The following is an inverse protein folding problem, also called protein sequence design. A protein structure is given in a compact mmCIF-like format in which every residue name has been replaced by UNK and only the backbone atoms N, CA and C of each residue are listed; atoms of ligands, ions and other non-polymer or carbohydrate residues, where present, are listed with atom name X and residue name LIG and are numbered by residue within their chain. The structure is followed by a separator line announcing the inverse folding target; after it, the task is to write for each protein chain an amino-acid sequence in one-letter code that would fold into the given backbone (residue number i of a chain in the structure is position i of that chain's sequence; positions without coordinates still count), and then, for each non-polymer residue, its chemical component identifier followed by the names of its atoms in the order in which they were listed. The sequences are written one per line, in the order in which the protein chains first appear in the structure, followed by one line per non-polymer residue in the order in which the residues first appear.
data_IF_282157015170
#
_entry.id   IF_282157015170
#
_cell.length_a   1.000
_cell.length_b   1.000
_cell.length_c   1.000
_cell.angle_alpha   90.00
_cell.angle_beta   90.00
_cell.angle_gamma   90.00
#
_symmetry.space_group_name_H-M   'P 1'
#
loop_
_entity.id
_entity.type
_entity.pdbx_description
1 polymer ?
#
# COMPACT_ATOMS: atom_id res chain seq x y z
N UNK A 1 13.56 2.78 1.89
CA UNK A 1 12.54 3.96 2.42
C UNK A 1 13.81 5.42 2.04
N UNK A 2 13.81 6.31 1.21
CA UNK A 2 14.89 7.13 0.85
C UNK A 2 14.87 8.29 2.03
N UNK A 3 14.01 8.79 3.06
CA UNK A 3 14.22 9.80 4.10
C UNK A 3 14.68 8.83 4.92
N UNK A 4 14.55 7.80 5.35
CA UNK A 4 14.33 7.52 6.94
C UNK A 4 15.81 7.62 7.32
N UNK A 5 16.59 7.80 6.79
CA UNK A 5 18.27 8.24 7.74
C UNK A 5 17.96 9.67 7.82
N UNK A 6 17.44 10.80 7.06
CA UNK A 6 17.12 12.68 7.16
C UNK A 6 16.13 12.02 8.20
N UNK A 7 15.23 12.19 7.95
CA UNK A 7 14.14 12.27 9.10
C UNK A 7 14.76 11.82 10.28
N UNK A 8 15.77 10.37 10.53
CA UNK A 8 15.64 9.92 11.78
C UNK A 8 17.27 10.89 12.65
N UNK A 9 18.08 11.99 11.50
CA UNK A 9 18.34 12.69 12.10
C UNK A 9 18.09 14.16 12.45
N UNK A 10 16.95 14.49 11.71
CA UNK A 10 16.45 15.70 12.06
C UNK A 10 16.09 15.52 13.76
N UNK A 11 14.93 14.29 13.48
CA UNK A 11 14.26 14.30 14.89
C UNK A 11 14.96 13.54 16.01
N UNK A 12 16.37 13.41 15.62
CA UNK A 12 17.09 12.69 16.88
C UNK A 12 16.93 11.08 17.40
N UNK A 13 16.17 10.31 16.28
CA UNK A 13 15.67 9.01 16.77
C UNK A 13 16.23 8.18 16.88
N UNK A 14 16.29 6.92 17.83
CA UNK A 14 17.00 5.85 18.08
C UNK A 14 17.07 4.78 16.75
N UNK A 15 17.92 4.12 16.72
CA UNK A 15 17.98 3.10 15.50
C UNK A 15 16.91 2.15 15.75
N UNK A 16 16.48 2.14 17.03
CA UNK A 16 14.91 1.29 17.25
C UNK A 16 13.73 1.59 16.82
N UNK A 17 13.76 3.17 17.17
CA UNK A 17 12.22 3.61 16.84
C UNK A 17 12.23 3.90 15.38
N UNK A 18 13.09 3.64 14.51
CA UNK A 18 13.25 3.89 12.90
C UNK A 18 12.98 2.33 12.31
N UNK A 19 13.65 1.68 13.12
CA UNK A 19 12.21 -0.31 12.81
C UNK A 19 11.57 -0.27 12.98
N UNK A 20 11.32 0.60 14.51
CA UNK A 20 9.83 0.48 14.65
C UNK A 20 8.55 0.69 13.76
N UNK A 21 9.08 2.34 13.35
CA UNK A 21 8.20 2.49 12.20
C UNK A 21 7.96 1.99 11.15
N UNK A 22 8.89 1.21 10.69
CA UNK A 22 8.74 0.31 9.51
C UNK A 22 8.22 -0.72 9.83
N UNK A 23 7.42 -1.18 11.23
CA UNK A 23 6.79 -2.25 11.55
C UNK A 23 5.58 -1.69 11.56
N UNK A 24 5.26 -0.71 12.18
CA UNK A 24 3.63 0.35 11.96
C UNK A 24 3.74 0.01 10.59
N UNK A 25 4.22 -0.03 9.21
CA UNK A 25 3.88 0.61 8.19
C UNK A 25 3.09 -0.78 7.47
N UNK A 26 3.52 -2.37 7.90
CA UNK A 26 3.07 -2.86 7.59
C UNK A 26 1.75 -3.75 8.63
N UNK A 27 2.12 -3.00 9.96
CA UNK A 27 0.92 -3.44 10.78
C UNK A 27 -0.73 -3.62 10.24
N UNK A 28 -1.04 -2.03 9.87
CA UNK A 28 -2.26 -1.87 9.70
C UNK A 28 -2.79 -2.49 8.00
N UNK A 29 -1.73 -3.03 7.48
CA UNK A 29 -2.11 -3.30 6.33
C UNK A 29 -2.45 -4.72 5.72
N UNK A 30 -2.57 -5.59 6.61
CA UNK A 30 -3.17 -6.80 7.06
C UNK A 30 -4.80 -6.71 6.97
N UNK A 31 -5.32 -5.94 8.65
CA UNK A 31 -6.57 -5.46 8.74
C UNK A 31 -7.17 -4.70 7.67
N UNK A 32 -6.57 -3.80 7.37
CA UNK A 32 -6.46 -2.51 6.36
C UNK A 32 -7.23 -3.62 5.01
N UNK A 33 -6.31 -4.57 4.60
CA UNK A 33 -7.03 -5.49 3.63
C UNK A 33 -8.46 -6.16 3.15
N UNK A 34 -8.85 -6.93 4.51
CA UNK A 34 -10.15 -7.36 4.68
C UNK A 34 -10.83 -6.48 4.69
N UNK A 35 -11.09 -5.00 5.52
CA UNK A 35 -11.78 -3.94 5.38
C UNK A 35 -12.22 -3.72 3.91
N UNK A 36 -11.08 -3.18 2.97
CA UNK A 36 -11.05 -2.98 1.71
C UNK A 36 -11.49 -3.65 1.05
N UNK A 37 -11.18 -5.07 1.10
CA UNK A 37 -12.00 -6.34 0.34
C UNK A 37 -13.38 -5.97 0.74
N UNK A 38 -14.13 -6.29 1.53
CA UNK A 38 -15.16 -5.92 1.99
C UNK A 38 -16.77 -4.83 1.40
N UNK A 39 -15.44 -3.79 1.76
CA UNK A 39 -15.95 -2.06 0.89
C UNK A 39 -16.04 -2.15 -0.42
N UNK A 40 -14.71 -3.27 -1.13
CA UNK A 40 -14.90 -3.07 -2.78
C UNK A 40 -15.75 -4.11 -3.19
N UNK A 41 -16.42 -5.01 -2.67
CA UNK A 41 -17.43 -5.85 -2.64
C UNK A 41 -19.19 -5.05 -2.63
N UNK A 42 -18.88 -4.04 -1.85
CA UNK A 42 -20.15 -3.06 -1.72
C UNK A 42 -20.13 -2.02 -2.99
N UNK A 43 -18.98 -1.29 -2.60
CA UNK A 43 -18.99 0.17 -3.26
C UNK A 43 -18.68 -0.11 -4.89
N UNK A 44 -17.89 -1.22 -4.84
CA UNK A 44 -17.28 -1.43 -6.67
C UNK A 44 -16.03 -0.78 -6.45
N UNK A 45 -14.79 -1.65 -7.57
CA UNK A 45 -13.01 -1.08 -7.55
C UNK A 45 -12.76 0.18 -7.72
N UNK A 46 -13.79 1.07 -8.43
CA UNK A 46 -13.94 2.60 -8.65
C UNK A 46 -13.62 3.42 -7.62
N UNK A 47 -14.78 3.30 -6.85
CA UNK A 47 -15.36 4.18 -6.01
C UNK A 47 -13.94 3.82 -4.75
N UNK A 48 -13.84 2.40 -4.76
CA UNK A 48 -12.87 2.39 -2.82
C UNK A 48 -11.10 2.58 -3.65
N UNK A 49 -10.83 2.11 -4.81
CA UNK A 49 -9.44 3.02 -4.96
C UNK A 49 -9.55 4.40 -4.93
N UNK A 50 -10.47 5.49 -5.75
CA UNK A 50 -10.83 6.42 -5.51
C UNK A 50 -10.44 7.14 -3.97
N UNK A 51 -11.19 6.64 -3.19
CA UNK A 51 -10.91 6.78 -1.89
C UNK A 51 -9.88 6.81 -1.31
N UNK A 52 -9.47 5.56 -1.95
CA UNK A 52 -8.22 5.25 -1.24
C UNK A 52 -6.92 6.13 -1.27
N UNK A 53 -6.83 6.53 -2.44
CA UNK A 53 -6.07 7.59 -2.81
C UNK A 53 -5.92 9.16 -2.73
N UNK A 54 -7.61 9.50 -2.61
CA UNK A 54 -7.91 10.62 -1.99
C UNK A 54 -7.43 10.58 -0.67
N UNK A 55 -7.05 9.35 0.39
CA UNK A 55 -7.02 9.25 1.27
C UNK A 55 -5.31 9.25 1.57
N UNK A 56 -4.76 8.79 0.90
CA UNK A 56 -3.72 9.10 1.01
C UNK A 56 -2.73 10.00 0.84
N UNK A 57 -3.04 10.98 1.10
CA UNK A 57 -2.94 12.53 0.82
C UNK A 57 -2.65 12.58 2.70
N UNK A 58 -3.58 12.03 3.49
CA UNK A 58 -3.86 11.90 4.77
C UNK A 58 -2.50 11.56 5.69
N UNK A 59 -1.96 10.61 5.60
CA UNK A 59 -1.19 10.31 5.87
C UNK A 59 0.17 10.54 4.98
N UNK A 60 0.26 10.99 4.00
CA UNK A 60 1.56 11.97 3.46
C UNK A 60 2.08 13.36 3.96
N UNK A 61 0.75 14.07 3.89
CA UNK A 61 0.58 15.31 4.84
C UNK A 61 0.32 15.26 6.42
N UNK A 62 0.52 14.72 7.33
CA UNK A 62 0.63 13.83 8.46
C UNK A 62 2.12 13.82 8.75
N UNK A 63 2.76 13.03 7.80
CA UNK A 63 4.40 12.99 8.00
C UNK A 63 4.72 13.67 7.57
N UNK A 64 4.44 14.57 6.75
CA UNK A 64 5.22 16.08 6.17
C UNK A 64 5.59 16.85 7.40
N UNK A 65 4.39 17.03 8.36
CA UNK A 65 3.97 17.90 9.34
C UNK A 65 4.54 17.68 10.51
N UNK A 66 4.90 15.94 10.63
CA UNK A 66 5.47 15.17 11.98
C UNK A 66 6.24 15.79 12.81
N UNK A 67 6.52 16.47 13.82
CA UNK A 67 7.62 16.70 14.60
C UNK A 67 7.86 15.89 15.60
N UNK A 68 7.20 14.83 15.85
CA UNK A 68 7.79 14.02 16.75
C UNK A 68 7.73 12.70 17.11
N UNK A 69 8.23 11.67 16.97
CA UNK A 69 8.07 9.70 16.89
C UNK A 69 6.78 9.87 16.97
N UNK A 70 5.88 9.96 18.17
CA UNK A 70 4.46 9.69 18.49
C UNK A 70 3.68 9.72 16.91
N UNK A 71 3.66 11.07 16.68
CA UNK A 71 3.20 11.49 15.21
C UNK A 71 3.54 11.05 13.83
N UNK A 72 5.09 10.14 13.98
CA UNK A 72 5.43 9.51 12.70
C UNK A 72 4.82 8.04 12.55
N UNK A 73 4.55 7.92 14.14
CA UNK A 73 4.07 6.26 14.43
C UNK A 73 2.92 6.67 13.70
N UNK A 74 1.83 6.81 14.17
CA UNK A 74 0.56 6.94 13.53
C UNK A 74 0.67 7.34 12.33
N UNK A 75 1.25 8.37 11.40
CA UNK A 75 0.85 8.45 10.08
C UNK A 75 1.67 7.62 9.29
N UNK A 76 2.70 5.97 9.98
CA UNK A 76 3.00 5.33 9.19
C UNK A 76 1.86 4.07 9.21
N UNK A 77 0.98 3.93 10.48
CA UNK A 77 0.32 3.49 10.66
C UNK A 77 -1.33 3.73 9.93
N UNK A 78 -1.41 4.70 9.65
CA UNK A 78 -2.57 5.39 8.22
C UNK A 78 -1.83 4.72 7.09
N UNK A 79 -0.82 4.88 6.67
CA UNK A 79 -0.10 4.48 5.39
C UNK A 79 -0.31 2.85 5.06
N UNK A 80 -0.08 2.28 6.40
CA UNK A 80 -0.50 0.72 5.95
C UNK A 80 -1.89 0.52 5.08
N UNK A 81 -3.23 1.46 5.83
CA UNK A 81 -4.05 1.53 4.86
C UNK A 81 -4.40 1.73 3.54
N UNK A 82 -3.69 2.82 3.05
CA UNK A 82 -3.38 2.38 1.42
C UNK A 82 -2.28 1.69 0.89
N UNK A 83 -1.45 0.96 1.60
CA UNK A 83 -0.98 -0.58 1.16
C UNK A 83 -1.73 -1.32 0.55
N UNK A 84 -3.50 -1.69 1.16
CA UNK A 84 -3.80 -2.42 0.73
C UNK A 84 -4.66 -1.97 -0.24
N UNK A 85 -4.29 -1.07 -1.37
CA UNK A 85 -4.53 -0.89 -2.36
C UNK A 85 -4.65 -2.06 -3.62
N UNK A 86 -3.44 -2.76 -3.29
CA UNK A 86 -3.58 -3.63 -4.07
C UNK A 86 -4.52 -4.31 -4.73
N UNK A 87 -5.00 -4.92 -3.31
CA UNK A 87 -6.49 -5.56 -3.55
C UNK A 87 -7.07 -5.33 -4.51
N UNK A 88 -7.66 -4.25 -4.64
CA UNK A 88 -8.71 -3.63 -5.35
C UNK A 88 -8.01 -3.46 -6.99
N UNK A 89 -6.85 -3.33 -7.06
CA UNK A 89 -6.36 -3.72 -8.55
C UNK A 89 -6.36 -5.52 -8.80
N UNK A 90 -5.83 -6.05 -7.90
CA UNK A 90 -6.19 -7.29 -8.47
C UNK A 90 -8.08 -7.71 -9.16
N UNK A 91 -8.78 -7.13 -7.76
CA UNK A 91 -10.03 -7.26 -8.42
C UNK A 91 -10.37 -6.40 -9.63
N UNK A 92 -10.16 -5.44 -9.52
CA UNK A 92 -10.37 -4.60 -10.96
C UNK A 92 -9.63 -5.47 -12.00
N UNK A 93 -8.71 -5.93 -12.54
CA UNK A 93 -8.10 -6.83 -13.56
C UNK A 93 -8.94 -8.28 -13.56
N UNK A 94 -9.04 -8.49 -11.97
CA UNK A 94 -10.13 -9.44 -12.76
C UNK A 94 -11.73 -9.35 -13.64
N UNK A 95 -12.03 -8.59 -13.52
CA UNK A 95 -13.15 -8.16 -13.63
C UNK A 95 -13.18 -7.78 -15.15
N UNK A 96 -11.55 -7.44 -15.69
CA UNK A 96 -11.61 -6.44 -16.81
C UNK A 96 -10.80 -7.98 -17.77
N UNK A 97 -10.15 -8.74 -17.50
CA UNK A 97 -9.32 -10.02 -18.57
C UNK A 97 -10.35 -11.47 -17.83
N UNK A 98 -9.65 -11.87 -18.96
CA UNK A 98 -10.72 -13.20 -19.20
C UNK A 98 -9.57 -14.45 -18.51
N UNK A 99 -10.16 -15.21 -17.94
CA UNK A 99 -9.37 -16.12 -16.59
C UNK A 99 -8.39 -16.75 -17.23
N UNK A 100 -8.27 -16.82 -18.83
CA UNK A 100 -7.00 -17.67 -19.45
C UNK A 100 -5.82 -16.93 -19.38
N UNK A 101 -5.98 -15.42 -19.04
CA UNK A 101 -4.97 -14.29 -19.58
C UNK A 101 -4.88 -13.75 -17.79
N UNK A 102 -5.46 -13.85 -16.97
CA UNK A 102 -5.82 -13.26 -15.88
C UNK A 102 -4.34 -13.22 -14.75
N UNK A 103 -3.41 -14.29 -15.18
CA UNK A 103 -2.58 -14.49 -14.75
C UNK A 103 -1.56 -13.70 -14.92
N UNK A 104 -1.11 -13.53 -16.47
CA UNK A 104 -0.77 -12.35 -17.25
C UNK A 104 -0.71 -11.27 -16.79
N UNK A 105 -1.71 -10.16 -16.95
CA UNK A 105 -2.25 -9.42 -16.47
C UNK A 105 -2.12 -8.92 -14.79
N UNK A 106 -2.32 -9.72 -14.31
CA UNK A 106 -2.21 -9.44 -12.86
C UNK A 106 -0.41 -9.76 -12.31
N UNK A 107 0.27 -10.30 -13.06
CA UNK A 107 2.21 -10.12 -13.27
C UNK A 107 2.50 -8.73 -13.86
N UNK A 108 2.02 -8.30 -14.65
CA UNK A 108 2.39 -7.10 -15.14
C UNK A 108 1.61 -5.90 -14.44
N UNK A 109 0.41 -5.97 -13.71
CA UNK A 109 0.17 -5.45 -12.69
C UNK A 109 1.17 -5.03 -11.32
N UNK A 110 1.11 -6.34 -10.92
CA UNK A 110 2.00 -6.56 -9.90
C UNK A 110 3.39 -5.85 -9.82
N UNK A 111 4.27 -6.07 -11.36
CA UNK A 111 5.03 -5.73 -11.69
C UNK A 111 4.98 -4.34 -11.27
N UNK A 112 4.80 -3.57 -12.40
CA UNK A 112 4.04 -1.73 -12.58
C UNK A 112 4.20 -1.61 -11.06
N UNK A 113 3.22 -2.08 -10.59
CA UNK A 113 3.56 -1.62 -8.71
C UNK A 113 4.49 -1.52 -7.69
N UNK A 114 5.40 -3.04 -8.23
CA UNK A 114 6.54 -2.62 -7.66
C UNK A 114 7.96 -1.98 -8.36
N UNK A 115 7.94 -1.51 -9.50
CA UNK A 115 8.42 -0.77 -10.31
C UNK A 115 7.95 0.66 -9.67
N UNK A 116 7.19 0.93 -9.85
CA UNK A 116 6.43 2.62 -9.00
C UNK A 116 7.28 2.40 -7.96
N UNK A 117 7.18 1.46 -6.70
CA UNK A 117 8.02 2.05 -5.76
C UNK A 117 9.68 2.42 -5.99
N UNK A 118 10.29 1.61 -6.75
CA UNK A 118 11.60 1.53 -7.06
C UNK A 118 11.76 3.06 -7.52
N UNK A 119 11.05 3.65 -8.54
CA UNK A 119 11.22 4.77 -9.13
C UNK A 119 10.70 6.09 -8.51
N UNK A 120 9.61 5.47 -7.09
CA UNK A 120 9.73 6.49 -5.84
C UNK A 120 10.77 6.56 -4.96
N UNK A 121 12.23 5.85 -4.95
CA UNK A 121 13.36 5.41 -4.44
C UNK A 121 13.94 6.78 -5.02
N UNK A 122 13.76 6.82 -6.13
CA UNK A 122 15.02 7.20 -7.35
C UNK A 122 14.14 8.84 -7.16
N UNK A 123 13.03 9.20 -7.30
CA UNK A 123 11.87 10.46 -7.33
C UNK A 123 12.15 11.29 -6.81
N UNK A 124 11.88 10.87 -5.10
CA UNK A 124 11.49 11.37 -4.20
C UNK A 124 12.84 12.41 -3.94
N UNK A 125 14.37 11.54 -3.41
CA UNK A 125 15.63 12.45 -3.20
C UNK A 125 15.45 13.67 -4.14
N UNK A 126 15.28 13.72 -5.38
CA UNK A 126 15.64 14.32 -6.73
C UNK A 126 14.99 15.92 -6.29
N UNK A 127 13.45 15.33 -6.00
CA UNK A 127 12.43 16.40 -5.52
C UNK A 127 12.78 16.94 -4.37
N UNK A 128 13.41 16.25 -3.71
CA UNK A 128 13.34 16.79 -2.48
C UNK A 128 15.02 18.14 -2.32
N UNK A 129 15.73 17.97 -3.82
CA UNK A 129 16.87 18.56 -3.42
C UNK A 129 17.01 19.64 -4.28
N UNK A 130 16.03 19.32 -5.60
CA UNK A 130 15.71 20.38 -6.04
C UNK A 130 14.60 21.48 -5.95
N UNK A 131 13.80 21.28 -4.55
CA UNK A 131 13.03 21.91 -3.94
C UNK A 131 13.84 23.03 -2.78
N UNK A 132 15.29 22.02 -2.68
CA UNK A 132 16.11 22.91 -1.21
C UNK A 132 16.24 24.47 -1.17
N UNK A 133 15.90 24.89 -2.69
CA UNK A 133 15.76 26.70 -2.42
C UNK A 133 14.71 27.04 -1.51
N UNK A 134 13.73 26.49 -1.58
CA UNK A 134 12.51 26.83 -0.27
C UNK A 134 12.86 26.32 0.97
N UNK A 135 13.99 25.90 0.91
CA UNK A 135 14.49 25.70 2.49
C UNK A 135 15.57 25.60 3.25
N UNK A 136 15.87 26.89 2.43
CA UNK A 136 17.12 27.69 3.32
C UNK A 136 18.38 26.84 2.77
N UNK A 137 18.32 25.26 1.64
CA UNK A 137 19.69 24.64 1.04
C UNK A 137 19.62 23.45 1.63
N UNK A 138 18.78 23.20 2.36
CA UNK A 138 18.13 22.09 2.78
C UNK A 138 17.56 20.87 2.45
N UNK A 139 17.71 19.45 2.13
CA UNK A 139 17.05 18.67 1.71
C UNK A 139 15.36 18.87 2.38
N UNK A 140 14.39 19.22 1.10
CA UNK A 140 13.02 19.61 2.04
C UNK A 140 12.36 18.48 1.40
N UNK A 141 12.67 17.23 2.45
CA UNK A 141 11.71 15.79 2.07
C UNK A 141 10.31 16.19 2.73
N UNK A 142 9.92 17.14 3.40
CA UNK A 142 8.72 17.21 4.11
C UNK A 142 7.73 17.83 2.80
N UNK A 143 8.61 18.62 2.23
CA UNK A 143 7.79 19.17 0.51
C UNK A 143 7.72 17.55 -0.10
N UNK A 144 8.77 17.17 -0.45
CA UNK A 144 8.63 15.85 -0.85
C UNK A 144 7.71 14.93 -0.85
N UNK A 145 6.99 14.24 0.47
CA UNK A 145 6.31 13.58 1.26
C UNK A 145 4.92 14.29 0.87
N UNK A 146 5.09 15.71 0.99
CA UNK A 146 3.53 16.32 1.03
C UNK A 146 3.27 16.34 -0.15
N UNK A 147 3.75 16.59 -1.32
CA UNK A 147 3.69 16.67 -3.04
C UNK A 147 3.21 15.57 -3.29
N UNK A 148 3.64 14.11 -3.00
CA UNK A 148 3.36 13.10 -3.39
C UNK A 148 1.96 12.56 -2.93
N UNK A 149 1.76 12.66 -2.04
CA UNK A 149 0.09 12.95 -1.31
C UNK A 149 -0.99 13.98 -1.86
N UNK A 150 -0.73 14.70 -2.40
CA UNK A 150 -1.17 15.66 -2.82
C UNK A 150 -1.58 15.27 -4.87
N UNK A 151 -0.50 14.62 -5.33
CA UNK A 151 -0.46 13.94 -6.44
C UNK A 151 -1.22 12.55 -6.17
N UNK A 152 -1.16 12.19 -5.34
CA UNK A 152 -2.27 10.81 -5.42
C UNK A 152 -3.43 11.07 -4.92
N UNK A 153 -3.91 11.88 -4.05
CA UNK A 153 -5.52 12.77 -3.69
C UNK A 153 -5.65 12.74 -5.47
N UNK A 154 -4.97 13.89 -6.29
CA UNK A 154 -5.42 14.02 -7.53
C UNK A 154 -5.28 13.49 -8.92
N UNK A 155 -4.82 12.54 -8.62
CA UNK A 155 -4.84 10.95 -9.36
C UNK A 155 -6.10 10.35 -9.23
N UNK A 156 -6.67 10.14 -7.69
CA UNK A 156 -7.86 9.68 -7.59
C UNK A 156 -9.10 9.79 -7.60
N UNK A 157 -9.22 11.36 -7.78
CA UNK A 157 -10.18 12.55 -8.40
C UNK A 157 -10.26 12.04 -9.87
N UNK A 158 -9.08 12.01 -10.98
CA UNK A 158 -8.52 11.62 -12.19
C UNK A 158 -9.21 10.68 -12.46
N UNK A 159 -8.90 9.33 -11.50
CA UNK A 159 -9.05 8.23 -11.65
C UNK A 159 -10.75 7.65 -11.38
N UNK A 160 -11.06 8.51 -10.02
CA UNK A 160 -12.99 8.56 -10.41
C UNK A 160 -13.88 9.27 -11.71
N UNK A 161 -13.20 9.94 -12.17
CA UNK A 161 -13.90 10.31 -13.57
C UNK A 161 -13.47 9.48 -14.73
N UNK A 162 -12.40 8.51 -14.74
CA UNK A 162 -11.34 8.34 -16.13
C UNK A 162 -12.32 6.62 -16.27
N UNK A 163 -12.24 6.26 -14.59
CA UNK A 163 -12.43 4.51 -15.00
C UNK A 163 -13.03 4.44 -14.51
N UNK A 164 -13.70 3.01 -14.92
CA UNK A 164 -15.09 2.39 -15.11
C UNK A 164 -15.14 0.97 -14.90
N UNK A 165 -15.84 0.61 -13.89
CA UNK A 165 -15.73 -0.37 -12.56
C UNK A 165 -16.18 -1.96 -13.84
N UNK A 166 -16.68 -1.51 -14.82
CA UNK A 166 -16.87 -2.95 -15.63
C UNK A 166 -16.55 -2.20 -17.11
N UNK A 167 -16.26 -3.19 -18.14
CA UNK A 167 -16.10 -3.05 -19.37
C UNK A 167 -17.56 -2.64 -19.67
N UNK A 168 -17.51 -2.26 -21.25
CA UNK A 168 -19.06 -1.66 -21.66
C UNK A 168 -19.52 -2.86 -22.24
N UNK A 169 -21.10 -3.14 -21.52
CA UNK A 169 -21.77 -4.02 -21.80
C UNK A 169 -21.82 -5.37 -20.62
N UNK A 170 -21.20 -5.29 -19.94
CA UNK A 170 -21.08 -6.08 -18.83
C UNK A 170 -21.67 -5.80 -17.02
N UNK A 171 -22.56 -5.90 -16.79
CA UNK A 171 -22.93 -5.71 -15.56
C UNK A 171 -22.34 -6.08 -14.77
N UNK A 172 -21.92 -5.30 -13.72
CA UNK A 172 -21.15 -5.45 -12.50
C UNK A 172 -22.10 -6.59 -11.56
N UNK A 173 -21.68 -7.73 -11.10
CA UNK A 173 -22.30 -8.70 -10.61
C UNK A 173 -20.94 -8.83 -8.86
N UNK A 174 -21.75 -8.03 -8.33
CA UNK A 174 -22.27 -8.00 -6.99
C UNK A 174 -21.84 -9.55 -6.47
N UNK A 175 -21.19 -10.22 -5.52
CA UNK A 175 -21.03 -10.94 -4.99
C UNK A 175 -22.42 -11.70 -4.15
N UNK A 176 -22.72 -12.33 -4.00
CA UNK A 176 -23.73 -12.95 -3.16
C UNK A 176 -24.04 -12.82 -1.78
N UNK A 177 -22.64 -13.65 -1.27
CA UNK A 177 -22.04 -13.52 -0.19
C UNK A 177 -20.98 -12.09 0.37
N UNK A 178 -20.85 -11.74 1.09
CA UNK A 178 -20.14 -10.76 1.65
C UNK A 178 -19.25 -11.62 2.58
N UNK A 179 -17.79 -12.36 1.95
CA UNK A 179 -17.02 -13.44 3.31
C UNK A 179 -16.19 -13.93 2.54
N UNK A 180 -15.09 -14.58 3.37
CA UNK A 180 -14.35 -15.81 2.89
C UNK A 180 -14.84 -16.68 2.36
N UNK A 181 -14.33 -16.85 0.89
CA UNK A 181 -14.40 -18.37 0.74
C UNK A 181 -13.73 -19.83 1.75
N UNK A 182 -14.89 -19.98 1.85
CA UNK A 182 -15.24 -21.16 2.89
C UNK A 182 -14.17 -22.23 1.90
N UNK A 183 -12.90 -23.02 3.07
CA UNK A 183 -12.02 -24.11 2.43
C UNK A 183 -13.07 -25.47 2.78
N UNK A 184 -13.81 -25.31 1.35
CA UNK A 184 -14.80 -26.70 1.11
C UNK A 184 -14.15 -28.10 1.84
N UNK A 185 -13.04 -27.94 1.60
CA UNK A 185 -12.03 -29.67 1.06
C UNK A 185 -10.87 -29.39 1.88
N UNK A 186 -10.96 -30.48 2.98
CA UNK A 186 -9.45 -30.68 4.03
C UNK A 186 -8.22 -30.88 2.78
N UNK A 187 -8.29 -31.31 1.64
CA UNK A 187 -7.27 -31.65 0.35
C UNK A 187 -6.97 -30.37 0.00
N UNK A 188 -8.07 -29.42 0.12
CA UNK A 188 -7.54 -28.16 -0.32
C UNK A 188 -7.00 -27.23 0.67
N UNK A 189 -7.38 -27.38 1.56
CA UNK A 189 -6.65 -26.96 3.02
C UNK A 189 -5.00 -27.06 2.93
N UNK A 190 -4.90 -28.32 3.02
CA UNK A 190 -3.73 -29.16 2.89
C UNK A 190 -2.89 -28.35 1.70
N UNK A 191 -3.48 -28.40 0.96
CA UNK A 191 -2.84 -27.80 -0.37
C UNK A 191 -2.60 -26.59 -0.49
N UNK A 192 -3.21 -25.66 0.51
CA UNK A 192 -3.18 -24.13 0.66
C UNK A 192 -1.78 -23.96 1.32
N UNK A 193 -2.07 -24.55 2.39
CA UNK A 193 -0.85 -24.80 3.77
C UNK A 193 0.58 -25.09 3.00
N UNK A 194 0.63 -26.14 2.61
CA UNK A 194 1.74 -26.67 1.21
C UNK A 194 2.28 -25.53 0.18
N UNK A 195 1.44 -24.86 -0.37
CA UNK A 195 1.37 -23.67 -1.62
C UNK A 195 2.55 -22.54 -0.50
N UNK A 196 1.67 -22.15 0.20
CA UNK A 196 2.61 -21.17 1.49
C UNK A 196 3.40 -21.61 2.40
N UNK A 197 3.78 -23.23 2.31
CA UNK A 197 5.01 -22.95 3.38
C UNK A 197 6.41 -22.37 3.18
N UNK A 198 6.57 -22.09 2.09
CA UNK A 198 8.33 -21.27 1.71
C UNK A 198 8.21 -20.18 2.90
N UNK A 199 6.23 -19.30 2.69
CA UNK A 199 6.05 -18.12 3.42
C UNK A 199 6.29 -18.32 4.59
N UNK A 200 5.53 -19.94 5.04
CA UNK A 200 5.80 -19.82 6.78
C UNK A 200 6.80 -20.06 7.42
N UNK A 201 7.15 -21.03 6.42
CA UNK A 201 8.86 -21.46 6.77
C UNK A 201 9.75 -20.49 7.24
N UNK A 202 9.70 -19.33 6.17
CA UNK A 202 10.61 -18.01 6.44
C UNK A 202 10.45 -16.99 7.66
N UNK A 203 8.88 -17.27 7.80
CA UNK A 203 8.36 -16.31 8.90
C UNK A 203 8.95 -16.90 10.43
N UNK A 204 9.03 -18.63 10.17
CA UNK A 204 9.13 -19.80 11.46
C UNK A 204 10.79 -19.23 11.51
N UNK A 205 11.11 -19.41 10.50
CA UNK A 205 13.03 -19.03 11.11
C UNK A 205 13.22 -17.88 11.35
N UNK A 206 12.35 -16.75 11.21
CA UNK A 206 12.42 -15.57 11.28
C UNK A 206 12.15 -14.87 13.24
N UNK A 207 11.08 -15.62 13.42
CA UNK A 207 10.91 -15.99 14.73
C UNK A 207 11.58 -16.51 15.67
N UNK A 208 12.11 -17.52 15.23
CA UNK A 208 12.80 -18.46 15.82
C UNK A 208 14.33 -17.49 16.15
N UNK A 209 14.81 -17.18 15.36
CA UNK A 209 15.93 -15.58 15.26
C UNK A 209 15.88 -14.66 15.96
N UNK A 210 14.51 -14.28 16.38
CA UNK A 210 13.96 -13.32 17.53
C UNK A 210 13.86 -13.95 18.90
N UNK A 211 13.58 -14.77 18.73
CA UNK A 211 13.69 -15.65 20.41
C UNK A 211 15.02 -15.71 20.57
N UNK A 212 16.11 -15.73 20.31
CA UNK A 212 17.91 -15.87 20.29
C UNK A 212 18.24 -14.83 20.52
N UNK A 213 17.52 -13.83 20.55
CA UNK A 213 17.67 -12.49 21.15
C UNK A 213 17.43 -11.95 22.10
#
# INVERSE_FOLDING_TARGET
APFATTIGRELQLAPEQIKTLGICNLALTIPARIIIGMLLDRFGPRITYSMLLIFAAVPCLATALSQDFNQLVISRLLMGIVGSGFVVGIRMVSEWFPPKEMGIAQGIYGGWGNFGAFGAEFALPILAVSTSFLAGGASNWRLAIALTGIIAAIYGVIYYNSVQDTPAGKVYRKPKKNGSLEVTSVKSFWAMIISNFGLIFALGLLAWRLEQK
#
